data_IF_954184756902
#
_entry.id   IF_954184756902
#
_cell.length_a   1.000
_cell.length_b   1.000
_cell.length_c   1.000
_cell.angle_alpha   90.00
_cell.angle_beta   90.00
_cell.angle_gamma   90.00
#
_symmetry.space_group_name_H-M   'P 1'
#
loop_
_entity.id
_entity.type
_entity.pdbx_description
1 polymer ?
#
# COMPACT_ATOMS: atom_id res chain seq x y z
N UNK A 1 27.69 15.10 -42.92
CA UNK A 1 27.25 13.83 -41.85
C UNK A 1 27.26 14.43 -40.64
N UNK A 2 25.84 14.48 -40.12
CA UNK A 2 25.23 15.09 -38.93
C UNK A 2 24.86 13.86 -38.37
N UNK A 3 25.66 13.86 -36.90
CA UNK A 3 25.48 12.77 -36.08
C UNK A 3 24.49 13.06 -35.17
N UNK A 4 23.19 12.81 -35.39
CA UNK A 4 22.30 13.03 -33.80
C UNK A 4 22.90 12.49 -32.72
N UNK A 5 23.29 13.54 -31.37
CA UNK A 5 23.65 13.24 -30.38
C UNK A 5 22.08 12.64 -29.86
N UNK A 6 22.58 11.01 -28.90
CA UNK A 6 21.86 10.48 -27.87
C UNK A 6 20.95 11.52 -27.61
N UNK A 7 19.19 11.24 -28.12
CA UNK A 7 18.46 11.43 -27.00
C UNK A 7 18.49 10.76 -26.07
N UNK A 8 19.22 11.93 -24.84
CA UNK A 8 19.20 11.66 -23.48
C UNK A 8 17.44 11.04 -23.17
N UNK A 9 16.90 10.07 -23.36
CA UNK A 9 15.86 9.17 -22.33
C UNK A 9 15.71 9.73 -21.04
N UNK A 10 14.80 10.83 -20.68
CA UNK A 10 14.63 11.74 -19.31
C UNK A 10 13.89 10.32 -18.82
N UNK A 11 14.55 9.15 -18.80
CA UNK A 11 13.62 8.56 -17.58
C UNK A 11 14.12 9.52 -16.31
N UNK A 12 12.52 9.57 -16.59
CA UNK A 12 11.92 10.38 -14.98
C UNK A 12 11.89 9.07 -14.30
N UNK A 13 12.92 9.28 -13.25
CA UNK A 13 13.43 8.17 -12.11
C UNK A 13 11.86 9.04 -11.02
N UNK A 14 10.63 8.70 -11.36
CA UNK A 14 9.90 8.55 -10.69
C UNK A 14 10.57 7.77 -9.17
N UNK A 15 10.97 8.58 -8.13
CA UNK A 15 11.28 8.36 -6.98
C UNK A 15 10.28 7.24 -6.61
N UNK A 16 10.49 5.89 -6.01
CA UNK A 16 9.43 5.06 -5.02
C UNK A 16 8.90 6.01 -4.10
N UNK A 17 9.42 6.83 -3.32
CA UNK A 17 8.83 7.55 -2.39
C UNK A 17 7.58 8.83 -2.42
N UNK A 18 7.22 8.73 -4.22
CA UNK A 18 6.24 9.57 -4.83
C UNK A 18 4.36 8.69 -4.42
N UNK A 19 5.06 7.60 -4.28
CA UNK A 19 3.24 7.01 -4.32
C UNK A 19 3.19 6.39 -2.89
N UNK A 20 4.55 6.43 -2.14
CA UNK A 20 4.28 5.92 -0.56
C UNK A 20 5.40 6.25 0.22
N UNK A 21 4.74 5.90 1.29
CA UNK A 21 5.89 7.03 2.15
C UNK A 21 7.23 6.25 2.78
N UNK A 22 7.60 5.62 1.63
CA UNK A 22 8.42 4.70 1.63
C UNK A 22 10.06 5.38 1.80
N UNK A 23 9.96 6.90 1.58
CA UNK A 23 11.11 7.77 1.59
C UNK A 23 11.97 7.36 3.20
N UNK A 24 13.04 7.19 3.20
CA UNK A 24 14.49 7.06 4.37
C UNK A 24 13.97 5.42 4.97
N UNK A 25 13.55 4.66 3.97
CA UNK A 25 13.67 3.35 4.79
C UNK A 25 14.37 2.21 2.84
N UNK A 26 14.24 1.04 3.74
CA UNK A 26 15.12 -0.04 2.42
C UNK A 26 14.07 -0.15 1.32
N UNK A 27 12.93 0.46 1.31
CA UNK A 27 11.75 0.15 0.26
C UNK A 27 12.03 1.27 -0.95
N UNK A 28 12.28 2.35 -0.42
CA UNK A 28 13.27 3.61 -0.92
C UNK A 28 13.84 3.50 -2.47
N UNK A 29 14.82 2.50 -2.40
CA UNK A 29 15.73 2.34 -2.91
C UNK A 29 14.71 0.86 -4.05
N UNK A 30 15.08 0.80 -5.32
CA UNK A 30 14.84 -0.33 -6.53
C UNK A 30 15.21 -1.47 -5.54
N UNK A 31 15.06 -2.89 -5.98
CA UNK A 31 15.10 -4.11 -5.23
C UNK A 31 16.37 -4.35 -5.91
N UNK A 32 17.37 -4.56 -5.30
CA UNK A 32 18.61 -5.01 -5.67
C UNK A 32 18.86 -6.51 -6.42
N UNK A 33 19.77 -6.86 -6.91
CA UNK A 33 19.79 -8.49 -7.81
C UNK A 33 19.33 -9.45 -6.31
N UNK A 34 20.13 -9.34 -5.36
CA UNK A 34 20.18 -10.16 -4.27
C UNK A 34 18.64 -10.50 -3.67
N UNK A 35 18.01 -8.93 -3.48
CA UNK A 35 16.78 -9.02 -3.04
C UNK A 35 15.54 -9.46 -4.19
N UNK A 36 16.06 -9.43 -5.68
CA UNK A 36 14.99 -9.98 -6.30
C UNK A 36 15.05 -11.28 -6.45
N UNK A 37 16.05 -12.11 -6.46
CA UNK A 37 16.25 -13.48 -6.29
C UNK A 37 15.44 -14.15 -4.91
N UNK A 38 15.55 -13.34 -3.71
CA UNK A 38 15.04 -13.39 -2.73
C UNK A 38 13.71 -13.77 -2.69
N UNK A 39 12.99 -12.29 -3.61
CA UNK A 39 11.83 -12.84 -4.12
C UNK A 39 11.08 -13.78 -4.64
N UNK A 40 11.87 -14.02 -5.92
CA UNK A 40 11.59 -14.92 -6.87
C UNK A 40 11.48 -16.47 -5.94
N UNK A 41 12.51 -17.23 -5.43
CA UNK A 41 13.15 -17.72 -4.15
C UNK A 41 11.33 -18.20 -3.52
N UNK A 42 10.87 -16.93 -2.92
CA UNK A 42 9.92 -16.95 -1.78
C UNK A 42 8.71 -17.81 -2.40
N UNK A 43 8.53 -16.41 -3.93
CA UNK A 43 7.39 -16.78 -5.02
C UNK A 43 7.52 -18.56 -5.40
N UNK A 44 8.42 -19.25 -5.52
CA UNK A 44 8.46 -20.64 -5.87
C UNK A 44 8.07 -21.22 -4.72
N UNK A 45 8.57 -21.11 -3.42
CA UNK A 45 7.99 -21.46 -1.95
C UNK A 45 7.06 -21.62 -1.59
N UNK A 46 6.18 -20.63 -2.07
CA UNK A 46 4.67 -20.14 -1.93
C UNK A 46 3.66 -21.15 -3.19
N UNK A 47 4.38 -21.68 -4.09
CA UNK A 47 4.02 -22.43 -5.10
C UNK A 47 3.67 -23.94 -4.69
N UNK A 48 4.29 -24.37 -3.76
CA UNK A 48 4.10 -26.01 -3.22
C UNK A 48 3.15 -25.49 -2.26
N UNK A 49 2.52 -24.16 -1.36
CA UNK A 49 2.13 -24.43 -0.28
C UNK A 49 0.07 -24.17 -0.92
N UNK A 50 0.17 -24.56 -2.41
CA UNK A 50 -1.52 -24.11 -2.85
C UNK A 50 -2.26 -24.82 -2.36
N UNK A 51 -2.19 -26.02 -2.05
CA UNK A 51 -3.31 -26.93 -0.72
C UNK A 51 -3.90 -25.95 0.02
N UNK A 52 -2.58 -25.44 0.61
CA UNK A 52 -2.95 -24.08 2.07
C UNK A 52 -3.78 -22.93 1.25
N UNK A 53 -3.61 -22.40 0.17
CA UNK A 53 -3.65 -21.20 -0.33
C UNK A 53 -4.93 -21.63 -1.11
N UNK A 54 -5.72 -22.64 -1.53
CA UNK A 54 -6.84 -22.97 -1.64
C UNK A 54 -7.88 -23.39 -0.32
N UNK A 55 -7.68 -23.60 0.76
CA UNK A 55 -8.32 -23.70 1.71
C UNK A 55 -8.44 -22.31 2.57
N UNK A 56 -7.28 -21.87 2.83
CA UNK A 56 -7.02 -19.92 3.18
C UNK A 56 -8.67 -19.26 2.60
N UNK A 57 -8.60 -18.92 0.92
CA UNK A 57 -9.37 -18.57 0.21
C UNK A 57 -11.06 -19.38 0.21
N UNK A 58 -10.78 -20.29 0.78
CA UNK A 58 -12.34 -20.65 0.82
C UNK A 58 -13.64 -20.10 1.74
N UNK A 59 -13.21 -19.44 2.21
CA UNK A 59 -14.03 -18.20 2.96
C UNK A 59 -12.91 -17.49 2.30
N UNK A 60 -14.26 -16.61 1.53
CA UNK A 60 -13.60 -14.98 0.78
C UNK A 60 -13.40 -13.93 2.03
N UNK A 61 -14.81 -14.01 2.92
CA UNK A 61 -14.48 -12.80 3.64
C UNK A 61 -13.91 -13.16 4.80
N UNK A 62 -13.49 -14.16 5.60
CA UNK A 62 -12.31 -13.99 6.34
C UNK A 62 -11.24 -14.03 5.88
N UNK A 63 -11.18 -14.29 4.48
CA UNK A 63 -9.35 -14.22 4.09
C UNK A 63 -9.30 -12.45 3.74
N UNK A 64 -10.14 -11.80 2.90
CA UNK A 64 -10.39 -10.38 2.92
C UNK A 64 -10.26 -9.47 4.25
N UNK A 65 -10.60 -10.14 5.57
CA UNK A 65 -10.68 -9.14 6.70
C UNK A 65 -9.06 -9.45 7.27
N UNK A 66 -8.54 -10.53 6.81
CA UNK A 66 -7.14 -11.49 7.22
C UNK A 66 -6.43 -9.99 6.92
N UNK A 67 -6.79 -9.91 5.25
CA UNK A 67 -5.58 -9.29 4.92
C UNK A 67 -5.32 -7.82 5.45
N UNK A 68 -6.94 -7.66 5.34
CA UNK A 68 -6.81 -6.12 6.28
C UNK A 68 -5.84 -5.94 7.48
N UNK A 69 -6.46 -6.98 8.80
CA UNK A 69 -5.59 -7.22 9.38
C UNK A 69 -4.08 -7.36 9.40
N UNK A 70 -3.45 -7.77 8.37
CA UNK A 70 -2.16 -7.86 8.28
C UNK A 70 -1.49 -7.23 7.62
N UNK A 71 -2.49 -6.44 6.61
CA UNK A 71 -1.51 -4.74 6.29
C UNK A 71 -1.56 -3.63 6.97
N UNK A 72 -2.35 -3.29 8.24
CA UNK A 72 -2.59 -2.65 9.18
C UNK A 72 -1.32 -2.86 10.38
N UNK A 73 -0.78 -4.05 10.39
CA UNK A 73 0.76 -4.36 11.08
C UNK A 73 1.76 -3.08 10.62
N UNK A 74 1.82 -2.30 12.01
CA UNK A 74 3.57 -1.38 11.61
C UNK A 74 4.63 -1.74 10.67
N UNK A 75 4.56 -3.19 10.20
CA UNK A 75 5.44 -3.82 9.29
C UNK A 75 4.95 -2.80 7.83
N UNK A 76 3.81 -2.72 7.53
CA UNK A 76 3.53 -2.09 6.02
C UNK A 76 3.74 -0.61 6.49
N UNK A 77 3.73 0.15 7.07
CA UNK A 77 3.54 1.75 7.29
C UNK A 77 4.37 2.25 6.27
N UNK A 78 5.31 2.10 5.79
CA UNK A 78 6.11 2.13 4.63
C UNK A 78 5.64 1.86 3.04
N UNK A 79 4.14 1.46 2.89
CA UNK A 79 3.57 1.16 1.89
C UNK A 79 2.77 2.22 1.89
N UNK A 80 1.90 2.63 2.92
CA UNK A 80 1.00 3.60 3.22
C UNK A 80 1.02 4.73 1.67
N UNK A 81 0.30 5.31 1.49
CA UNK A 81 0.04 6.31 0.37
C UNK A 81 0.16 7.55 1.01
N UNK A 82 0.89 8.26 0.55
CA UNK A 82 1.73 9.51 0.13
C UNK A 82 0.60 10.46 0.25
N UNK A 83 1.57 11.17 1.20
CA UNK A 83 0.24 12.98 1.43
C UNK A 83 -0.40 13.58 -0.24
N UNK A 84 0.76 13.32 -0.94
CA UNK A 84 0.46 14.45 -2.20
C UNK A 84 -0.68 12.89 -2.68
N UNK A 85 -0.17 12.00 -2.64
CA UNK A 85 -1.52 11.23 -3.18
C UNK A 85 -2.87 10.94 -2.06
N UNK A 86 -3.01 11.45 -1.21
CA UNK A 86 -3.73 11.62 -0.67
C UNK A 86 -4.82 12.51 -0.69
N UNK A 87 -4.22 14.15 -1.20
CA UNK A 87 -4.47 15.03 -1.32
C UNK A 87 -5.14 14.70 -2.96
N UNK A 88 -4.59 14.23 -4.22
CA UNK A 88 -4.82 13.74 -5.30
C UNK A 88 -6.72 13.04 -5.06
N UNK A 89 -6.66 12.43 -4.29
CA UNK A 89 -7.63 11.67 -4.04
C UNK A 89 -8.55 12.10 -3.23
N UNK A 90 -8.73 13.12 -2.31
CA UNK A 90 -9.31 14.10 -2.24
C UNK A 90 -10.01 14.76 -3.35
N UNK A 91 -9.23 15.95 -3.75
CA UNK A 91 -9.10 16.45 -5.05
C UNK A 91 -10.33 15.36 -6.44
N UNK A 92 -10.14 14.49 -6.01
CA UNK A 92 -10.62 13.65 -7.24
C UNK A 92 -12.27 13.03 -6.66
N UNK A 93 -12.26 12.45 -5.31
CA UNK A 93 -13.65 12.62 -4.81
C UNK A 93 -14.07 12.66 -3.98
N UNK A 94 -13.93 14.19 -3.29
CA UNK A 94 -14.01 14.99 -2.59
C UNK A 94 -13.68 14.35 -0.84
N UNK A 95 -14.04 15.31 0.06
CA UNK A 95 -13.82 14.36 1.56
C UNK A 95 -14.44 13.65 1.82
N UNK A 96 -13.54 12.85 2.98
CA UNK A 96 -14.16 11.43 3.21
C UNK A 96 -15.23 11.67 4.21
N UNK A 97 -16.78 10.72 3.98
CA UNK A 97 -17.65 11.05 4.93
C UNK A 97 -17.93 10.93 5.90
N UNK A 98 -18.45 11.76 6.83
CA UNK A 98 -18.90 11.50 8.31
C UNK A 98 -19.60 10.85 8.52
N UNK A 99 -19.04 9.49 9.14
CA UNK A 99 -20.23 7.96 9.21
C UNK A 99 -20.07 8.04 10.61
N UNK A 100 -21.51 8.29 11.47
CA UNK A 100 -22.49 7.91 12.32
C UNK A 100 -22.52 6.36 12.86
N UNK A 101 -22.19 5.66 12.00
CA UNK A 101 -22.53 3.96 11.94
C UNK A 101 -21.35 3.38 11.71
N UNK A 102 -20.95 2.61 12.24
CA UNK A 102 -19.57 1.43 11.43
C UNK A 102 -19.98 0.41 10.69
N UNK A 103 -21.49 0.39 10.51
CA UNK A 103 -21.79 -0.43 9.16
C UNK A 103 -22.66 0.38 8.24
N UNK A 104 -22.29 1.82 8.29
CA UNK A 104 -22.42 2.04 7.20
C UNK A 104 -21.56 2.40 6.01
N UNK A 105 -21.57 1.70 4.60
CA UNK A 105 -20.81 1.33 3.43
C UNK A 105 -20.24 3.22 3.09
N UNK A 106 -20.96 4.14 3.28
CA UNK A 106 -20.52 4.91 2.71
C UNK A 106 -19.02 5.49 2.57
N UNK A 107 -18.37 5.06 3.94
CA UNK A 107 -16.54 5.03 4.25
C UNK A 107 -16.15 4.21 3.15
N UNK A 108 -16.50 3.24 3.22
CA UNK A 108 -15.87 1.62 2.25
C UNK A 108 -16.11 2.00 0.93
N UNK A 109 -17.34 2.51 0.82
CA UNK A 109 -17.63 3.36 -0.78
C UNK A 109 -16.91 4.24 -1.67
N UNK A 110 -16.63 5.20 -0.49
CA UNK A 110 -15.66 6.33 -0.46
C UNK A 110 -13.83 5.50 -0.62
N UNK A 111 -13.24 5.09 -0.12
CA UNK A 111 -12.18 4.23 0.04
C UNK A 111 -12.15 3.38 -1.44
N UNK A 112 -13.17 2.75 -1.82
CA UNK A 112 -13.42 2.07 -2.87
C UNK A 112 -13.18 2.97 -4.78
N UNK A 113 -13.56 3.79 -4.14
CA UNK A 113 -13.89 4.78 -5.27
C UNK A 113 -12.26 5.57 -5.30
N UNK A 114 -12.34 6.10 -4.38
CA UNK A 114 -10.65 7.00 -4.34
C UNK A 114 -9.08 6.32 -4.86
N UNK A 115 -9.24 4.97 -4.34
CA UNK A 115 -7.98 4.07 -4.51
C UNK A 115 -8.17 3.92 -5.91
N UNK A 116 -9.33 3.64 -6.92
CA UNK A 116 -9.72 3.10 -8.11
C UNK A 116 -9.31 4.85 -8.66
N UNK A 117 -9.82 5.63 -8.20
CA UNK A 117 -9.10 7.19 -9.14
C UNK A 117 -7.60 7.29 -9.12
N UNK A 118 -6.93 7.14 -8.24
CA UNK A 118 -5.22 7.29 -8.06
C UNK A 118 -4.59 5.63 -8.74
N UNK A 119 -4.84 4.99 -8.36
CA UNK A 119 -4.29 3.88 -9.21
C UNK A 119 -4.44 3.14 -10.31
N UNK A 120 -3.81 4.24 -11.23
CA UNK A 120 -3.89 3.61 -12.58
C UNK A 120 -2.85 2.64 -12.78
N UNK A 121 -2.58 1.81 -14.24
CA UNK A 121 -2.08 0.51 -14.11
C UNK A 121 -0.48 1.10 -14.05
N UNK A 122 -0.33 2.02 -14.08
CA UNK A 122 1.69 2.41 -13.59
C UNK A 122 1.55 2.29 -12.35
N UNK A 123 0.56 2.36 -11.36
CA UNK A 123 0.82 2.92 -9.90
C UNK A 123 0.74 1.77 -9.30
N UNK A 124 -0.71 0.96 -9.64
CA UNK A 124 -1.04 -1.01 -9.61
C UNK A 124 0.22 -1.47 -9.39
N UNK A 125 1.20 -1.70 -10.45
CA UNK A 125 2.03 -2.34 -10.71
C UNK A 125 3.50 -2.08 -9.63
N UNK A 126 3.65 -1.01 -9.06
CA UNK A 126 4.23 -0.31 -8.68
C UNK A 126 4.11 -0.77 -7.35
N UNK A 127 2.59 -0.64 -6.92
CA UNK A 127 2.95 -0.64 -5.45
C UNK A 127 2.72 -2.44 -5.06
N UNK A 128 2.18 -3.16 -6.39
CA UNK A 128 2.27 -4.35 -6.04
C UNK A 128 3.57 -5.22 -6.02
N UNK A 129 4.93 -4.84 -6.87
CA UNK A 129 6.21 -4.99 -6.81
C UNK A 129 6.58 -4.42 -5.72
N UNK A 130 6.15 -2.96 -5.02
CA UNK A 130 6.70 -2.84 -3.73
C UNK A 130 6.31 -3.67 -2.21
N UNK A 131 4.79 -4.40 -2.58
CA UNK A 131 4.41 -5.39 -1.78
C UNK A 131 4.94 -6.63 -1.67
N UNK A 132 5.38 -7.34 -3.03
CA UNK A 132 6.01 -8.36 -3.15
C UNK A 132 7.73 -8.50 -2.45
N UNK A 133 8.29 -7.46 -2.16
CA UNK A 133 9.41 -7.22 -1.58
C UNK A 133 9.37 -7.79 0.20
N UNK A 134 8.21 -7.79 0.90
CA UNK A 134 7.94 -8.22 2.19
C UNK A 134 7.91 -10.01 2.07
N UNK A 135 7.66 -10.44 0.68
CA UNK A 135 7.16 -11.94 0.73
C UNK A 135 8.54 -12.93 1.36
N UNK A 136 9.85 -12.67 1.33
CA UNK A 136 10.75 -12.97 1.86
C UNK A 136 10.79 -13.36 3.36
N UNK A 137 10.19 -12.54 3.99
CA UNK A 137 10.41 -12.60 4.95
C UNK A 137 9.31 -13.22 5.90
N UNK A 138 8.37 -13.32 5.39
CA UNK A 138 7.08 -14.23 5.74
C UNK A 138 6.99 -15.57 5.76
N UNK A 139 7.59 -15.76 4.03
CA UNK A 139 8.12 -17.36 3.75
C UNK A 139 9.26 -18.19 4.60
N UNK A 140 10.20 -17.33 5.28
CA UNK A 140 11.30 -17.89 6.15
C UNK A 140 10.81 -18.00 7.40
N UNK A 141 9.71 -17.03 7.85
CA UNK A 141 9.06 -17.21 9.06
C UNK A 141 8.31 -18.66 9.04
N UNK A 142 8.24 -19.17 7.93
CA UNK A 142 6.87 -20.34 7.65
C UNK A 142 5.20 -19.42 8.17
N UNK A 143 5.27 -17.88 8.08
CA UNK A 143 4.32 -17.71 7.84
C UNK A 143 3.01 -17.70 6.69
N UNK A 144 3.13 -18.96 6.53
CA UNK A 144 2.58 -19.24 4.92
C UNK A 144 1.89 -18.39 4.92
N UNK A 145 0.01 -18.78 5.65
CA UNK A 145 -0.71 -17.64 5.70
C UNK A 145 -0.64 -16.23 4.85
N UNK A 146 0.15 -15.67 5.43
CA UNK A 146 0.25 -13.94 5.31
C UNK A 146 1.22 -13.96 4.45
N UNK A 147 1.89 -14.98 4.10
CA UNK A 147 2.83 -14.95 2.57
C UNK A 147 2.18 -14.98 1.42
N UNK A 148 0.84 -16.28 1.64
CA UNK A 148 -0.30 -16.36 0.42
C UNK A 148 -1.24 -15.16 0.24
N UNK A 149 -1.76 -14.36 1.58
CA UNK A 149 -2.37 -13.18 1.28
C UNK A 149 -1.83 -11.93 0.58
N UNK A 150 -0.05 -12.11 1.27
CA UNK A 150 0.54 -10.72 0.36
C UNK A 150 0.47 -11.35 -1.14
N UNK A 151 1.18 -12.40 -1.97
CA UNK A 151 1.33 -12.62 -3.07
C UNK A 151 -0.38 -12.49 -3.95
N UNK A 152 -1.17 -12.95 -3.65
CA UNK A 152 -2.52 -12.77 -3.59
C UNK A 152 -2.87 -11.17 -3.89
N UNK A 153 -2.39 -10.83 -2.45
CA UNK A 153 -3.19 -9.10 -2.88
C UNK A 153 -2.33 -8.58 -3.87
N UNK A 154 -0.72 -9.12 -4.08
CA UNK A 154 0.03 -8.38 -5.16
C UNK A 154 -0.46 -8.60 -6.33
N UNK A 155 -0.95 -9.75 -6.45
CA UNK A 155 -1.54 -10.31 -8.21
C UNK A 155 -2.60 -9.35 -8.32
N UNK A 156 -3.69 -9.09 -7.45
CA UNK A 156 -4.94 -8.45 -8.01
C UNK A 156 -4.76 -6.89 -7.99
N UNK A 157 -3.55 -6.53 -6.83
CA UNK A 157 -3.26 -5.17 -7.26
C UNK A 157 -2.85 -4.90 -8.99
N UNK A 158 -2.13 -5.77 -9.43
CA UNK A 158 -0.99 -5.24 -10.37
C UNK A 158 -2.04 -5.89 -11.71
N UNK A 159 -2.96 -6.78 -11.53
CA UNK A 159 -4.04 -6.94 -12.65
C UNK A 159 -5.45 -6.73 -12.44
N UNK A 160 -5.61 -6.25 -11.20
CA UNK A 160 -6.86 -6.02 -11.22
C UNK A 160 -7.81 -4.73 -11.36
N UNK A 161 -8.82 -4.18 -11.46
CA UNK A 161 -9.73 -2.85 -11.49
C UNK A 161 -10.31 -2.58 -10.23
N UNK A 162 -9.90 -3.63 -9.40
CA UNK A 162 -10.58 -3.59 -7.91
C UNK A 162 -9.95 -2.83 -6.85
N UNK A 163 -10.17 -2.18 -5.61
CA UNK A 163 -9.66 -2.28 -4.29
C UNK A 163 -9.70 -3.60 -3.13
N UNK A 164 -8.14 -4.20 -3.59
CA UNK A 164 -7.39 -5.31 -2.16
C UNK A 164 -7.80 -4.35 -1.42
N UNK A 165 -7.57 -5.48 -0.38
CA UNK A 165 -7.41 -5.17 0.98
C UNK A 165 -6.27 -4.28 1.39
N UNK A 166 -5.34 -4.50 0.19
CA UNK A 166 -3.81 -4.27 0.24
C UNK A 166 -4.41 -2.19 0.48
N UNK A 167 -4.71 -2.33 -1.03
CA UNK A 167 -5.14 -0.91 -1.33
C UNK A 167 -6.06 -0.12 -0.61
N UNK A 168 -7.34 -0.72 0.00
CA UNK A 168 -7.87 -0.42 1.10
C UNK A 168 -7.37 0.07 2.16
N UNK A 169 -6.30 -0.54 3.12
CA UNK A 169 -5.63 -0.54 4.48
C UNK A 169 -4.47 0.78 4.03
N UNK A 170 -3.85 0.81 2.78
CA UNK A 170 -2.60 1.70 2.09
C UNK A 170 -3.89 3.27 2.72
N UNK A 171 -5.15 3.53 1.79
CA UNK A 171 -5.79 4.33 2.05
C UNK A 171 -6.15 4.70 3.32
N UNK A 172 -6.57 4.03 4.25
CA UNK A 172 -6.79 4.19 5.26
C UNK A 172 -5.62 4.37 6.12
N UNK A 173 -4.64 3.96 5.89
CA UNK A 173 -3.60 4.20 6.88
C UNK A 173 -3.17 6.02 6.36
N UNK A 174 -3.05 6.07 5.22
CA UNK A 174 -2.57 7.40 4.50
C UNK A 174 -3.83 8.33 4.68
N UNK A 175 -5.08 8.20 4.70
CA UNK A 175 -5.63 9.81 5.17
C UNK A 175 -5.27 9.84 6.89
N UNK A 176 -5.48 8.48 7.59
CA UNK A 176 -5.15 8.70 9.15
C UNK A 176 -4.04 9.89 9.21
N UNK A 177 -3.32 9.41 8.54
CA UNK A 177 -1.70 10.19 8.97
C UNK A 177 -1.76 11.37 8.31
N UNK A 178 -2.65 11.90 7.18
CA UNK A 178 -3.23 13.08 6.49
C UNK A 178 -3.67 14.15 7.53
N UNK A 179 -4.46 13.38 7.71
CA UNK A 179 -5.63 13.82 9.15
C UNK A 179 -4.93 14.65 10.42
N UNK A 180 -4.19 13.82 10.67
CA UNK A 180 -3.46 13.76 12.08
C UNK A 180 -2.40 14.66 11.86
N UNK A 181 -1.56 15.06 11.01
CA UNK A 181 -0.94 16.02 10.61
C UNK A 181 -1.63 17.41 10.44
N UNK A 182 -2.95 17.13 10.37
CA UNK A 182 -3.64 18.71 10.44
C UNK A 182 -4.07 19.08 11.56
N UNK A 183 -4.81 18.50 12.95
CA UNK A 183 -4.84 18.46 13.91
C UNK A 183 -3.66 19.05 14.60
N UNK A 184 -3.07 20.55 14.77
CA UNK A 184 -2.14 20.88 15.75
C UNK A 184 -2.62 20.45 17.67
N UNK A 185 -1.49 20.23 17.52
CA UNK A 185 -1.59 19.85 19.14
C UNK A 185 -2.59 21.47 19.89
N UNK A 186 -3.51 20.90 20.55
CA UNK A 186 -4.18 21.88 21.33
C UNK A 186 -3.81 22.14 22.46
N UNK A 187 -2.68 21.59 23.06
CA UNK A 187 -1.74 21.98 23.88
C UNK A 187 -0.84 22.57 24.43
N UNK A 188 -0.55 24.13 24.16
CA UNK A 188 -0.45 25.23 24.54
C UNK A 188 -0.88 26.34 24.59
N UNK A 189 -2.17 26.24 25.57
CA UNK A 189 -2.41 27.82 25.76
C UNK A 189 -2.85 27.47 27.74
N UNK A 190 -1.63 27.70 28.30
CA UNK A 190 -1.55 27.74 30.02
C UNK A 190 -0.39 28.85 30.51
N UNK A 191 -0.72 30.24 29.75
CA UNK A 191 -0.35 31.28 30.34
C UNK A 191 -0.97 31.13 31.82
N UNK A 192 0.60 31.24 32.85
CA UNK A 192 0.34 31.59 33.70
C UNK A 192 -0.01 33.04 34.31
N UNK A 193 -1.09 33.14 35.28
CA UNK A 193 -1.41 34.16 35.89
C UNK A 193 -0.26 35.10 36.64
N UNK A 194 0.49 36.01 36.34
CA UNK A 194 1.15 36.10 37.74
C UNK A 194 0.77 37.47 38.68
N UNK A 195 0.66 36.83 39.98
CA UNK A 195 0.82 36.97 41.28
C UNK A 195 1.45 38.36 41.66
#
# INVERSE_FOLDING_TARGET
MYTPEPEQQRDVFYSDAQWTTCAGTWLAQPADLAEREAIDRAAQALKEQRKLALEFYRDPLAAKQFGLELFSQPAFTPLHLSDALIEKLIANVGEPPIVESPDDPAFANYLRTGVLSIANSKVRRHLAHQLRRFLPQFVQAEQWQSAIAIDNNAFRTSLGNEASPFLVQMAVSGLARYYGALEPSAANNNTPTPS
#
